data_IF_094404756939
#
_entry.id   IF_094404756939
#
_cell.length_a   1.000
_cell.length_b   1.000
_cell.length_c   1.000
_cell.angle_alpha   90.00
_cell.angle_beta   90.00
_cell.angle_gamma   90.00
#
_symmetry.space_group_name_H-M   'P 1'
#
loop_
_entity.id
_entity.type
_entity.pdbx_description
1 polymer ?
#
# COMPACT_ATOMS: atom_id res chain seq x y z
N UNK A 1 11.19 14.81 17.55
CA UNK A 1 10.18 14.83 18.18
C UNK A 1 9.61 16.53 17.76
N UNK A 2 9.00 16.10 16.15
CA UNK A 2 8.05 17.40 15.95
C UNK A 2 6.53 17.20 16.83
N UNK A 3 6.39 18.66 17.22
CA UNK A 3 5.08 19.09 18.13
C UNK A 3 4.29 18.81 16.64
N UNK A 4 3.38 17.32 16.90
CA UNK A 4 2.23 17.20 16.74
C UNK A 4 1.46 18.11 15.19
N UNK A 5 2.32 17.32 13.63
CA UNK A 5 1.45 18.02 12.61
C UNK A 5 0.60 16.79 12.35
N UNK A 6 -0.48 17.22 13.19
CA UNK A 6 -2.22 16.60 12.32
C UNK A 6 -2.49 16.35 10.85
N UNK A 7 -1.85 15.28 10.47
CA UNK A 7 -2.45 14.65 9.53
C UNK A 7 -3.50 15.26 9.49
N UNK A 8 -4.20 16.60 8.71
CA UNK A 8 -5.57 17.01 8.75
C UNK A 8 -6.42 16.52 7.65
N UNK A 9 -7.66 15.74 8.00
CA UNK A 9 -8.45 15.32 7.02
C UNK A 9 -9.62 16.26 6.82
N UNK A 10 -9.28 16.84 5.39
CA UNK A 10 -10.23 17.80 5.36
C UNK A 10 -11.65 17.08 4.98
N UNK A 11 -12.63 17.99 6.18
CA UNK A 11 -13.76 18.02 6.26
C UNK A 11 -14.36 17.29 7.45
N UNK A 12 -13.67 16.56 8.22
CA UNK A 12 -14.24 16.28 10.09
C UNK A 12 -13.43 17.24 10.74
N UNK A 13 -14.50 17.41 11.92
CA UNK A 13 -14.02 18.29 12.99
C UNK A 13 -12.73 17.91 13.80
N UNK A 14 -11.24 18.86 13.71
CA UNK A 14 -10.08 18.57 14.20
C UNK A 14 -10.11 17.66 15.17
N UNK A 15 -9.63 16.30 15.22
CA UNK A 15 -9.60 15.56 16.35
C UNK A 15 -9.31 16.69 17.79
N UNK A 16 -9.19 15.68 18.81
CA UNK A 16 -9.19 16.56 19.80
C UNK A 16 -7.55 17.03 19.74
N UNK A 17 -6.80 18.28 19.94
CA UNK A 17 -5.70 18.47 19.62
C UNK A 17 -4.87 17.87 20.95
N UNK A 18 -3.47 17.84 20.36
CA UNK A 18 -2.27 16.48 21.52
C UNK A 18 -2.97 17.20 22.80
N UNK A 19 -3.05 16.37 23.98
CA UNK A 19 -3.31 16.43 25.21
C UNK A 19 -2.19 17.43 25.71
N UNK A 20 -2.83 18.53 26.03
CA UNK A 20 -1.21 19.61 26.81
C UNK A 20 -0.01 18.82 27.33
N UNK A 21 1.20 18.85 26.37
CA UNK A 21 2.20 18.24 27.26
C UNK A 21 2.76 16.82 26.83
N UNK A 22 1.51 16.07 25.91
CA UNK A 22 1.80 14.47 25.46
C UNK A 22 2.97 14.88 24.47
N UNK A 23 4.42 14.24 24.62
CA UNK A 23 4.97 13.42 23.46
C UNK A 23 4.04 12.63 22.86
N UNK A 24 3.67 12.57 21.53
CA UNK A 24 3.07 11.21 20.71
C UNK A 24 4.68 10.53 19.93
N UNK A 25 4.12 9.28 20.11
CA UNK A 25 5.41 8.59 19.47
C UNK A 25 5.23 8.78 17.81
N UNK A 26 6.06 8.90 17.04
CA UNK A 26 6.24 9.13 15.49
C UNK A 26 5.87 7.69 15.64
N UNK A 27 5.56 7.28 13.99
CA UNK A 27 5.49 6.24 13.59
C UNK A 27 6.49 5.55 13.43
N UNK A 28 6.76 4.15 13.21
CA UNK A 28 7.90 3.38 13.28
C UNK A 28 8.10 3.24 11.80
N UNK A 29 9.11 4.08 11.59
CA UNK A 29 10.10 4.00 10.47
C UNK A 29 11.04 2.55 10.15
N UNK A 30 11.05 2.19 9.14
CA UNK A 30 11.68 0.65 9.01
C UNK A 30 13.11 1.28 9.12
N UNK A 31 13.90 0.24 9.43
CA UNK A 31 15.75 0.61 9.31
C UNK A 31 16.20 0.45 7.62
N UNK A 32 14.83 -0.43 6.75
CA UNK A 32 15.59 -0.35 5.85
C UNK A 32 15.47 0.77 5.30
N UNK A 33 14.41 1.57 5.46
CA UNK A 33 13.80 2.65 4.80
C UNK A 33 15.14 4.04 4.93
N UNK A 34 15.64 3.68 5.92
CA UNK A 34 16.48 5.32 6.12
C UNK A 34 17.37 5.41 5.64
N UNK A 35 18.25 4.01 4.54
CA UNK A 35 19.33 4.29 3.34
C UNK A 35 18.66 4.46 1.83
N UNK A 36 17.47 4.71 1.51
CA UNK A 36 16.68 4.65 0.59
C UNK A 36 16.42 6.04 0.02
N UNK A 37 16.15 7.14 0.34
CA UNK A 37 16.29 8.62 -0.14
C UNK A 37 17.49 9.67 0.20
N UNK A 38 18.15 9.93 -0.30
CA UNK A 38 19.61 10.94 0.32
C UNK A 38 19.01 12.33 0.49
N UNK A 39 17.74 12.32 1.37
CA UNK A 39 17.48 13.32 1.79
C UNK A 39 18.00 13.12 3.36
N UNK A 40 18.51 13.49 4.57
CA UNK A 40 18.61 13.43 5.90
C UNK A 40 17.64 13.86 6.39
N UNK A 41 16.20 13.42 6.62
CA UNK A 41 15.07 13.74 7.61
C UNK A 41 16.35 13.88 9.20
N UNK A 42 16.26 14.77 9.90
CA UNK A 42 16.28 15.31 11.07
C UNK A 42 15.39 13.84 12.18
N UNK A 43 16.45 13.30 12.67
CA UNK A 43 15.66 11.93 13.26
C UNK A 43 15.52 10.82 12.49
N UNK A 44 15.88 10.49 11.82
CA UNK A 44 15.90 9.19 10.76
C UNK A 44 17.77 8.65 10.55
N UNK A 45 17.91 7.54 11.69
CA UNK A 45 19.28 6.70 11.93
C UNK A 45 19.53 5.88 10.45
N UNK A 46 20.34 6.22 9.78
CA UNK A 46 20.67 5.59 9.10
C UNK A 46 20.90 4.40 8.80
N UNK A 47 20.13 3.35 8.14
CA UNK A 47 20.08 1.85 8.59
C UNK A 47 21.64 0.83 8.43
N UNK A 48 22.85 1.48 8.51
CA UNK A 48 24.12 1.01 8.52
C UNK A 48 24.89 1.40 10.04
N UNK A 49 24.38 2.54 11.09
CA UNK A 49 24.53 2.75 12.44
C UNK A 49 24.21 2.29 13.23
N UNK A 50 24.69 1.43 14.39
CA UNK A 50 24.23 0.47 15.31
C UNK A 50 23.48 1.69 15.96
N UNK A 51 22.22 1.28 16.35
CA UNK A 51 21.14 1.79 17.55
C UNK A 51 22.52 2.10 18.69
N UNK A 52 22.37 3.26 18.69
CA UNK A 52 22.92 3.64 20.18
C UNK A 52 21.59 4.18 20.89
N UNK A 53 21.36 3.65 22.45
CA UNK A 53 21.15 4.22 23.47
C UNK A 53 21.62 5.03 24.36
N UNK A 54 21.85 6.49 24.34
CA UNK A 54 22.44 7.08 26.04
C UNK A 54 21.70 6.69 26.97
N UNK A 55 22.86 6.88 27.42
CA UNK A 55 22.58 6.58 29.15
C UNK A 55 21.62 7.75 29.74
N UNK A 56 20.54 6.61 30.61
CA UNK A 56 19.26 7.04 31.07
C UNK A 56 18.11 7.19 30.13
N UNK A 57 18.11 6.80 28.64
CA UNK A 57 17.29 6.75 27.95
C UNK A 57 16.96 5.29 27.61
N UNK A 58 15.73 5.00 26.61
CA UNK A 58 15.52 3.49 26.65
C UNK A 58 14.84 3.76 24.47
N UNK A 59 14.91 3.09 24.35
CA UNK A 59 14.44 3.05 23.04
C UNK A 59 13.60 1.64 22.58
N UNK A 60 12.64 1.83 21.51
CA UNK A 60 11.54 0.31 21.64
C UNK A 60 12.11 0.39 20.11
N UNK A 61 12.37 -0.79 19.89
CA UNK A 61 12.59 -1.80 18.20
C UNK A 61 11.07 -2.60 18.26
N UNK A 62 10.80 -2.29 17.35
CA UNK A 62 9.47 -3.35 16.61
C UNK A 62 10.28 -4.87 15.58
N UNK A 63 10.40 -5.55 16.03
CA UNK A 63 10.42 -6.48 15.09
C UNK A 63 9.36 -7.30 14.63
N UNK A 64 9.15 -7.23 13.02
CA UNK A 64 8.22 -8.42 12.21
C UNK A 64 9.36 -9.51 11.85
N UNK A 65 8.31 -10.42 11.83
CA UNK A 65 9.07 -11.72 11.66
C UNK A 65 8.00 -12.08 10.63
N UNK A 66 8.34 -12.75 8.94
CA UNK A 66 8.17 -12.74 8.06
C UNK A 66 7.85 -14.13 8.14
N UNK A 67 6.67 -15.18 8.39
CA UNK A 67 6.77 -16.75 8.09
C UNK A 67 6.48 -16.73 6.72
N UNK A 68 7.21 -17.33 6.01
CA UNK A 68 6.83 -17.69 4.28
C UNK A 68 6.09 -18.56 3.98
N UNK A 69 5.25 -18.98 3.12
CA UNK A 69 4.25 -19.72 2.69
C UNK A 69 4.97 -21.02 2.80
N UNK A 70 6.28 -21.69 2.45
CA UNK A 70 7.38 -22.56 2.45
C UNK A 70 8.12 -22.99 3.69
N UNK A 71 7.07 -22.13 4.64
CA UNK A 71 7.87 -22.41 6.38
C UNK A 71 7.16 -23.93 6.82
N UNK A 72 8.14 -25.12 7.00
CA UNK A 72 7.50 -26.22 7.83
C UNK A 72 6.99 -26.02 8.64
N UNK A 73 5.73 -26.38 9.32
CA UNK A 73 5.38 -26.51 10.85
C UNK A 73 6.25 -26.96 11.60
N UNK A 74 6.48 -25.90 12.85
CA UNK A 74 7.37 -26.48 13.81
C UNK A 74 7.82 -25.23 14.49
N UNK A 75 8.84 -25.54 15.79
CA UNK A 75 9.48 -24.82 16.99
C UNK A 75 10.49 -24.53 15.84
N UNK A 76 11.10 -22.39 15.85
CA UNK A 76 11.99 -22.04 15.28
C UNK A 76 12.46 -21.81 16.26
N UNK A 77 14.08 -21.32 16.54
CA UNK A 77 14.90 -20.67 17.71
C UNK A 77 15.14 -19.58 17.13
N UNK A 78 15.68 -18.64 17.29
CA UNK A 78 17.01 -17.30 17.44
C UNK A 78 16.95 -16.63 18.53
N UNK A 79 17.65 -15.73 18.42
CA UNK A 79 18.13 -14.91 18.98
C UNK A 79 18.04 -13.16 18.61
N UNK A 80 18.18 -12.25 19.51
CA UNK A 80 18.51 -10.92 19.55
C UNK A 80 19.38 -10.51 20.31
N UNK A 81 20.78 -9.96 20.08
CA UNK A 81 21.70 -9.74 20.87
C UNK A 81 22.22 -7.86 20.54
N UNK A 82 22.15 -7.50 21.60
CA UNK A 82 22.45 -5.72 22.23
C UNK A 82 23.75 -6.18 22.76
N UNK A 83 24.27 -4.99 22.01
CA UNK A 83 25.63 -4.98 22.86
C UNK A 83 25.71 -4.59 24.23
N UNK A 84 26.08 -5.75 25.33
CA UNK A 84 26.66 -5.41 26.10
C UNK A 84 25.21 -5.89 27.57
N UNK A 85 24.45 -6.42 26.36
CA UNK A 85 22.88 -7.17 27.57
C UNK A 85 23.51 -8.53 27.11
N UNK A 86 22.76 -9.23 28.14
CA UNK A 86 22.30 -11.17 27.56
C UNK A 86 22.01 -11.01 26.58
N UNK A 87 22.26 -12.38 25.98
CA UNK A 87 21.02 -12.52 24.66
C UNK A 87 19.89 -13.30 25.04
N UNK A 88 18.93 -12.34 23.98
CA UNK A 88 17.54 -12.83 24.35
C UNK A 88 17.06 -13.70 23.21
N UNK A 89 16.88 -14.97 23.93
CA UNK A 89 16.15 -16.08 23.09
C UNK A 89 14.76 -15.85 22.26
N UNK A 90 14.48 -16.08 21.48
CA UNK A 90 13.28 -15.86 20.57
C UNK A 90 12.74 -17.10 20.36
N UNK A 91 11.80 -17.97 20.35
CA UNK A 91 11.09 -19.25 19.98
C UNK A 91 9.56 -18.85 19.22
N UNK A 92 9.74 -19.23 18.35
CA UNK A 92 8.63 -19.05 16.95
C UNK A 92 8.05 -20.56 17.27
N UNK A 93 6.69 -20.75 17.59
CA UNK A 93 5.86 -22.20 17.22
C UNK A 93 4.95 -21.92 14.93
N UNK A 94 5.35 -22.29 14.38
CA UNK A 94 5.07 -22.17 13.43
C UNK A 94 3.37 -23.46 13.24
N UNK A 95 2.52 -23.35 13.32
CA UNK A 95 1.36 -23.72 12.90
C UNK A 95 1.57 -24.42 11.44
N UNK A 96 0.46 -25.14 11.44
CA UNK A 96 0.09 -26.01 9.95
C UNK A 96 -1.26 -25.03 9.37
N UNK A 97 -1.81 -23.95 10.10
CA UNK A 97 -2.31 -23.23 9.65
C UNK A 97 -2.14 -22.14 8.58
N UNK A 98 -2.85 -22.06 7.42
CA UNK A 98 -2.15 -21.14 6.43
C UNK A 98 -3.62 -20.06 6.20
N UNK A 99 -3.16 -18.74 6.15
CA UNK A 99 -3.79 -17.73 6.29
C UNK A 99 -3.74 -17.44 4.75
N UNK A 100 -5.02 -17.33 4.01
CA UNK A 100 -5.30 -16.69 2.30
C UNK A 100 -4.47 -15.46 2.35
N UNK A 101 -3.48 -14.64 1.68
CA UNK A 101 -3.00 -13.22 1.36
C UNK A 101 -4.31 -12.27 1.66
N UNK A 102 -5.35 -12.67 0.94
CA UNK A 102 -6.64 -11.85 0.82
C UNK A 102 -7.59 -12.31 1.34
N UNK A 103 -7.24 -12.61 3.18
CA UNK A 103 -8.50 -12.96 3.54
C UNK A 103 -9.30 -11.45 4.36
N UNK A 104 -9.02 -10.74 3.98
CA UNK A 104 -9.87 -9.30 4.44
C UNK A 104 -9.11 -8.06 3.05
N UNK A 105 -9.77 -7.29 2.41
CA UNK A 105 -10.15 -6.61 1.06
C UNK A 105 -9.88 -5.16 2.11
N UNK A 106 -8.23 -4.44 1.67
CA UNK A 106 -8.14 -3.29 2.32
C UNK A 106 -7.63 -2.70 1.24
N UNK A 107 -8.09 -1.54 0.99
CA UNK A 107 -7.87 -0.79 -0.01
C UNK A 107 -7.23 0.75 0.42
N UNK A 108 -6.11 0.95 0.08
CA UNK A 108 -5.98 2.61 -0.14
C UNK A 108 -5.65 3.44 -1.11
N UNK A 109 -6.53 4.61 -1.50
CA UNK A 109 -6.62 5.59 -2.55
C UNK A 109 -5.01 6.50 -1.93
N UNK A 110 -4.04 6.58 -2.79
CA UNK A 110 -2.96 7.41 -3.16
C UNK A 110 -2.76 7.72 -4.70
N UNK A 111 -2.09 9.07 -3.83
CA UNK A 111 -1.96 9.81 -5.35
C UNK A 111 -0.36 10.04 -5.65
N UNK A 112 0.01 9.03 -6.75
CA UNK A 112 1.71 8.87 -7.37
C UNK A 112 2.33 10.03 -7.47
N UNK A 113 2.18 11.39 -8.17
CA UNK A 113 2.62 12.35 -8.27
C UNK A 113 2.94 12.83 -6.64
N UNK A 114 2.21 13.17 -5.89
CA UNK A 114 2.63 13.42 -4.56
C UNK A 114 3.48 13.21 -3.90
N UNK A 115 3.86 11.13 -4.24
CA UNK A 115 4.86 10.66 -3.79
C UNK A 115 6.57 10.87 -4.46
N UNK A 116 5.96 11.15 -5.72
CA UNK A 116 6.96 11.26 -6.89
C UNK A 116 7.72 12.74 -6.64
N UNK A 117 6.77 13.77 -6.31
CA UNK A 117 7.38 15.24 -6.51
C UNK A 117 7.97 15.43 -4.60
N UNK A 118 7.56 14.57 -3.95
CA UNK A 118 8.39 14.71 -2.56
C UNK A 118 9.68 13.69 -2.69
N UNK A 119 9.56 12.38 -2.79
CA UNK A 119 10.57 11.19 -2.84
C UNK A 119 10.78 10.34 -3.77
N UNK A 120 10.62 11.27 -5.05
CA UNK A 120 11.31 10.55 -6.79
C UNK A 120 10.12 9.79 -7.03
N UNK A 121 10.55 9.16 -8.18
CA UNK A 121 9.42 8.01 -9.19
C UNK A 121 9.70 6.89 -8.71
N UNK A 122 11.45 6.26 -8.27
CA UNK A 122 11.73 5.09 -8.08
C UNK A 122 10.78 4.86 -6.39
N UNK A 123 10.18 5.78 -5.50
CA UNK A 123 9.74 5.63 -4.45
C UNK A 123 8.40 5.39 -4.20
N UNK A 124 7.83 5.51 -5.72
CA UNK A 124 6.30 4.55 -5.85
C UNK A 124 6.45 3.00 -5.72
N UNK A 125 6.87 2.78 -6.86
CA UNK A 125 6.97 1.04 -6.50
C UNK A 125 7.13 0.53 -4.93
N UNK A 126 8.23 1.17 -4.06
CA UNK A 126 8.23 0.98 -3.12
C UNK A 126 7.40 1.11 -1.94
N UNK A 127 6.76 2.21 -2.29
CA UNK A 127 5.62 2.44 -1.34
C UNK A 127 4.72 1.37 -1.16
N UNK A 128 4.03 1.36 -3.05
CA UNK A 128 2.87 0.21 -3.47
C UNK A 128 3.66 -0.99 -2.88
N UNK A 129 5.37 -1.85 -2.69
CA UNK A 129 5.20 -2.62 -2.59
C UNK A 129 5.20 -2.73 -0.81
N UNK A 130 5.04 -1.62 -0.08
CA UNK A 130 5.15 -1.48 1.53
C UNK A 130 3.79 -1.34 1.42
N UNK A 131 2.65 -0.95 0.68
CA UNK A 131 1.35 -0.96 1.49
C UNK A 131 0.78 -3.02 1.05
N UNK A 132 1.74 -3.43 0.16
CA UNK A 132 1.00 -4.58 0.09
C UNK A 132 1.39 -5.43 0.57
N UNK A 133 2.80 -5.34 1.19
CA UNK A 133 3.53 -6.24 2.57
C UNK A 133 2.63 -6.10 3.69
N UNK A 134 1.23 -5.50 3.67
CA UNK A 134 0.17 -4.96 5.14
C UNK A 134 -0.55 -5.51 4.50
N UNK A 135 -0.92 -6.04 3.41
CA UNK A 135 -2.16 -6.85 2.77
C UNK A 135 -3.55 -5.26 2.56
N UNK A 136 -2.59 -4.26 2.13
CA UNK A 136 -3.17 -3.17 1.22
C UNK A 136 -3.23 -2.91 0.37
N UNK A 137 -4.31 -3.05 -0.32
CA UNK A 137 -4.20 -2.92 -1.82
C UNK A 137 -4.12 -1.48 -2.27
N UNK A 138 -2.82 -1.04 -2.82
CA UNK A 138 -2.67 0.82 -3.30
C UNK A 138 -3.89 0.44 -4.86
N UNK A 139 -4.71 2.16 -4.32
CA UNK A 139 -5.22 1.90 -5.25
C UNK A 139 -4.69 3.66 -5.95
N UNK A 140 -4.44 3.36 -7.71
CA UNK A 140 -4.28 4.24 -8.32
C UNK A 140 -5.45 5.36 -9.15
N UNK A 141 -5.49 6.16 -9.20
CA UNK A 141 -6.50 6.83 -10.15
C UNK A 141 -6.09 6.57 -11.86
N UNK A 142 -7.01 5.49 -12.74
CA UNK A 142 -6.77 5.00 -13.92
C UNK A 142 -7.32 6.03 -14.55
N UNK A 143 -7.34 6.79 -15.70
CA UNK A 143 -7.98 7.63 -16.28
C UNK A 143 -7.39 7.48 -17.76
N UNK A 144 -6.29 6.70 -18.24
CA UNK A 144 -6.06 6.30 -19.66
C UNK A 144 -5.26 4.77 -20.14
N UNK A 145 -5.30 4.31 -20.87
CA UNK A 145 -4.79 3.23 -21.08
C UNK A 145 -3.09 3.44 -21.29
N UNK A 146 -2.64 4.36 -21.07
CA UNK A 146 -1.07 4.56 -20.36
C UNK A 146 -1.25 4.68 -18.98
N UNK A 147 -1.90 5.24 -17.97
CA UNK A 147 -2.13 4.71 -16.95
C UNK A 147 -2.20 3.17 -16.49
N UNK A 148 -2.99 2.63 -17.02
CA UNK A 148 -3.43 1.06 -17.32
C UNK A 148 -1.77 0.00 -17.24
N UNK A 149 -0.83 0.21 -18.59
CA UNK A 149 0.54 0.40 -18.42
C UNK A 149 1.56 0.57 -17.73
N UNK A 150 1.41 1.75 -17.17
CA UNK A 150 2.37 3.04 -16.54
C UNK A 150 2.27 2.04 -14.89
N UNK A 151 1.38 1.20 -14.40
CA UNK A 151 0.92 0.42 -13.32
C UNK A 151 0.45 -0.43 -13.35
N UNK A 152 0.90 -1.15 -14.59
CA UNK A 152 0.58 -3.20 -14.70
C UNK A 152 1.27 -3.58 -14.05
N UNK A 153 2.53 -3.54 -13.43
CA UNK A 153 3.28 -4.19 -12.62
C UNK A 153 3.29 -4.40 -11.14
N UNK A 154 2.28 -3.76 -11.03
CA UNK A 154 1.30 -3.37 -9.44
C UNK A 154 -0.05 -3.88 -9.44
N UNK A 155 -0.37 -4.01 -10.71
CA UNK A 155 -1.83 -4.28 -10.62
C UNK A 155 -1.84 -5.94 -11.20
N UNK A 156 -0.53 -6.34 -11.98
CA UNK A 156 -0.34 -7.73 -12.45
C UNK A 156 0.15 -8.75 -11.49
N UNK A 157 0.65 -7.99 -10.55
CA UNK A 157 1.36 -8.59 -9.18
C UNK A 157 3.29 -8.84 -9.78
N UNK A 158 3.83 -8.25 -10.78
CA UNK A 158 5.03 -8.59 -11.29
C UNK A 158 5.85 -7.84 -10.32
N UNK A 159 5.55 -6.85 -9.85
CA UNK A 159 6.31 -5.42 -8.82
C UNK A 159 6.75 -6.14 -7.53
N UNK A 160 5.61 -7.21 -7.03
CA UNK A 160 5.78 -8.11 -5.51
C UNK A 160 6.40 -9.39 -6.15
N UNK A 161 7.54 -9.21 -6.73
CA UNK A 161 8.06 -10.59 -6.84
C UNK A 161 10.33 -10.03 -5.97
N UNK A 162 10.61 -11.34 -6.30
CA UNK A 162 12.20 -11.47 -5.87
C UNK A 162 13.18 -10.55 -6.79
N UNK A 163 12.84 -10.44 -8.27
CA UNK A 163 13.01 -9.54 -9.47
C UNK A 163 13.39 -8.16 -8.44
N UNK A 164 12.16 -7.61 -8.47
CA UNK A 164 11.77 -6.42 -8.43
C UNK A 164 12.02 -6.11 -6.87
N UNK A 165 12.91 -6.63 -5.87
CA UNK A 165 13.62 -6.82 -4.22
C UNK A 165 12.50 -6.83 -3.46
N UNK A 166 11.23 -7.21 -4.06
CA UNK A 166 10.33 -7.79 -2.94
C UNK A 166 10.41 -9.32 -2.32
N UNK A 167 10.34 -9.00 -0.96
CA UNK A 167 10.10 -10.34 -0.05
C UNK A 167 9.11 -10.02 1.33
N UNK A 168 8.00 -11.08 0.82
CA UNK A 168 7.10 -10.97 2.03
C UNK A 168 5.94 -11.41 1.73
N UNK A 169 4.38 -11.16 2.41
CA UNK A 169 3.34 -11.78 1.86
C UNK A 169 2.86 -11.47 0.82
N UNK A 170 2.45 -11.90 -0.28
CA UNK A 170 1.71 -11.93 -1.46
C UNK A 170 2.50 -11.91 -2.27
N UNK A 171 3.27 -12.72 -2.85
CA UNK A 171 4.85 -12.87 -3.35
C UNK A 171 4.27 -13.27 -4.49
N UNK A 172 3.97 -12.23 -5.79
CA UNK A 172 3.67 -12.26 -7.01
C UNK A 172 2.28 -12.25 -7.32
N UNK A 173 1.35 -12.09 -5.87
CA UNK A 173 0.09 -11.64 -6.04
C UNK A 173 -0.93 -10.40 -6.48
N UNK A 174 -1.30 -10.29 -7.89
CA UNK A 174 -1.81 -9.27 -8.33
C UNK A 174 -2.71 -8.79 -7.50
N UNK A 175 -3.38 -6.91 -7.79
CA UNK A 175 -4.08 -6.38 -6.90
C UNK A 175 -6.06 -7.11 -7.14
N UNK A 176 -6.31 -7.00 -5.95
CA UNK A 176 -7.89 -7.50 -5.78
C UNK A 176 -8.84 -6.50 -6.54
N UNK A 177 -8.37 -5.56 -6.66
CA UNK A 177 -9.63 -4.24 -7.17
C UNK A 177 -8.77 -3.12 -7.65
N UNK A 178 -9.35 -2.95 -9.05
CA UNK A 178 -8.76 -1.95 -9.79
C UNK A 178 -9.57 -0.50 -10.02
N UNK A 179 -9.44 0.36 -9.88
CA UNK A 179 -10.66 1.51 -9.76
C UNK A 179 -10.18 2.50 -10.72
N UNK A 180 -11.13 3.07 -11.91
CA UNK A 180 -11.04 3.71 -12.80
C UNK A 180 -11.52 4.97 -12.14
N UNK A 181 -10.91 6.03 -12.37
CA UNK A 181 -11.40 7.22 -11.83
C UNK A 181 -10.73 7.12 -10.51
N UNK A 182 -10.98 8.26 -9.70
CA UNK A 182 -10.71 8.42 -8.35
C UNK A 182 -11.40 9.91 -7.82
N UNK A 183 -12.34 9.75 -7.24
CA UNK A 183 -12.87 10.75 -6.08
C UNK A 183 -13.67 11.94 -6.91
N UNK A 184 -14.35 10.53 -7.83
CA UNK A 184 -15.47 11.58 -8.88
C UNK A 184 -14.96 12.06 -10.01
N UNK A 185 -13.65 11.97 -10.63
CA UNK A 185 -13.08 12.33 -12.01
C UNK A 185 -13.49 12.09 -12.75
N UNK A 186 -14.52 10.81 -12.89
CA UNK A 186 -14.98 10.26 -14.20
C UNK A 186 -16.17 11.36 -14.07
N UNK A 187 -17.43 10.73 -13.72
CA UNK A 187 -18.19 12.43 -13.71
C UNK A 187 -19.52 11.54 -14.37
N UNK A 188 -20.17 12.27 -14.65
CA UNK A 188 -21.20 11.61 -16.21
C UNK A 188 -20.64 11.08 -17.01
N UNK A 189 -21.28 9.92 -17.68
CA UNK A 189 -20.79 9.43 -18.82
C UNK A 189 -21.01 10.26 -19.71
N UNK A 190 -20.09 10.12 -21.24
CA UNK A 190 -20.29 11.07 -22.50
C UNK A 190 -19.50 9.89 -23.62
N UNK A 191 -19.72 9.74 -24.47
CA UNK A 191 -19.31 8.95 -25.70
C UNK A 191 -17.62 8.49 -25.58
N UNK A 192 -17.04 9.84 -25.15
CA UNK A 192 -15.42 9.52 -25.26
C UNK A 192 -15.10 8.68 -23.81
N UNK A 193 -15.40 9.31 -23.19
CA UNK A 193 -15.36 8.27 -21.85
C UNK A 193 -15.51 7.28 -22.06
N UNK A 194 -17.01 6.61 -22.14
CA UNK A 194 -16.85 5.48 -22.93
C UNK A 194 -15.98 4.60 -23.46
N UNK A 195 -15.72 5.06 -24.50
CA UNK A 195 -14.51 4.65 -25.43
C UNK A 195 -13.31 4.70 -24.36
N UNK A 196 -12.65 5.61 -23.82
CA UNK A 196 -11.56 5.46 -23.09
C UNK A 196 -11.86 4.38 -21.79
N UNK A 197 -12.94 3.91 -21.41
CA UNK A 197 -13.28 2.86 -20.47
C UNK A 197 -13.24 1.57 -21.11
N UNK A 198 -13.51 1.48 -22.25
CA UNK A 198 -13.74 0.00 -23.05
C UNK A 198 -12.20 -0.08 -23.25
N UNK A 199 -11.51 0.67 -23.54
CA UNK A 199 -9.90 0.69 -23.94
C UNK A 199 -9.21 0.01 -22.54
N UNK A 200 -9.07 0.73 -21.70
CA UNK A 200 -9.01 0.33 -20.40
C UNK A 200 -9.23 -1.06 -19.91
N UNK A 201 -10.65 -1.65 -19.99
CA UNK A 201 -10.72 -2.79 -20.00
C UNK A 201 -10.17 -3.71 -20.67
N UNK A 202 -10.28 -3.41 -22.09
CA UNK A 202 -10.04 -4.28 -22.93
C UNK A 202 -8.54 -4.57 -22.28
N UNK A 203 -7.78 -3.43 -22.39
CA UNK A 203 -6.29 -3.70 -21.87
C UNK A 203 -5.94 -4.64 -20.62
N UNK A 204 -6.95 -4.55 -19.41
CA UNK A 204 -7.11 -5.10 -18.43
C UNK A 204 -7.14 -6.51 -18.51
N UNK A 205 -8.42 -7.16 -19.79
CA UNK A 205 -8.43 -8.45 -20.04
C UNK A 205 -7.84 -8.64 -20.90
N UNK A 206 -6.72 -8.09 -21.53
CA UNK A 206 -5.50 -8.47 -22.31
C UNK A 206 -4.28 -9.00 -21.25
N UNK A 207 -4.49 -8.29 -19.82
CA UNK A 207 -3.52 -8.72 -18.74
C UNK A 207 -3.92 -10.16 -18.12
N UNK A 208 -4.90 -10.27 -17.92
CA UNK A 208 -5.66 -11.25 -17.36
C UNK A 208 -6.16 -10.75 -15.84
N UNK A 209 -6.39 -9.34 -16.21
CA UNK A 209 -6.89 -8.73 -14.97
C UNK A 209 -8.29 -8.57 -14.95
N UNK A 210 -9.23 -9.41 -15.39
CA UNK A 210 -10.91 -9.18 -14.97
C UNK A 210 -11.29 -10.43 -14.27
N UNK A 211 -12.37 -9.79 -13.94
CA UNK A 211 -13.23 -10.82 -12.87
C UNK A 211 -13.51 -11.92 -13.87
N UNK A 212 -14.06 -12.09 -15.17
CA UNK A 212 -14.80 -13.30 -15.50
C UNK A 212 -13.57 -13.58 -15.36
N UNK A 213 -12.21 -14.06 -15.29
CA UNK A 213 -11.00 -14.93 -15.22
C UNK A 213 -10.47 -15.01 -14.04
N UNK A 214 -11.30 -14.81 -13.28
CA UNK A 214 -10.72 -14.68 -11.89
C UNK A 214 -9.72 -13.95 -11.13
N UNK A 215 -9.42 -12.70 -12.14
CA UNK A 215 -9.24 -11.25 -11.87
C UNK A 215 -9.71 -10.45 -10.49
N UNK A 216 -8.64 -9.21 -10.26
CA UNK A 216 -9.53 -8.18 -9.34
C UNK A 216 -10.80 -7.87 -9.42
N UNK A 217 -11.65 -7.38 -8.60
CA UNK A 217 -13.05 -6.57 -8.98
C UNK A 217 -12.15 -5.58 -9.74
N UNK A 218 -13.21 -4.65 -10.94
CA UNK A 218 -12.76 -3.53 -11.36
C UNK A 218 -14.17 -2.96 -11.25
N UNK A 219 -14.05 -1.27 -10.27
CA UNK A 219 -15.00 -0.09 -10.40
C UNK A 219 -15.08 0.67 -11.68
N UNK A 220 -16.09 1.62 -11.67
CA UNK A 220 -15.69 2.81 -12.00
C UNK A 220 -16.02 3.78 -11.31
N UNK A 221 -15.11 5.18 -10.25
CA UNK A 221 -15.74 5.67 -9.33
C UNK A 221 -15.69 7.14 -10.01
N UNK A 222 -17.29 7.06 -10.05
CA UNK A 222 -17.38 8.25 -11.02
C UNK A 222 -18.26 9.29 -10.19
N UNK A 223 -18.39 9.10 -8.90
CA UNK A 223 -18.89 9.89 -7.87
C UNK A 223 -18.52 10.01 -6.59
N UNK A 224 -17.87 11.11 -5.97
CA UNK A 224 -17.20 11.08 -4.60
C UNK A 224 -18.27 12.03 -3.58
N UNK A 225 -19.03 11.20 -2.78
CA UNK A 225 -19.78 12.08 -1.64
C UNK A 225 -21.02 12.47 -1.90
N UNK A 226 -21.35 12.05 -2.81
CA UNK A 226 -22.34 12.25 -3.88
C UNK A 226 -24.02 10.83 -3.31
N UNK A 227 -24.50 11.09 -2.63
CA UNK A 227 -25.76 9.92 -2.43
C UNK A 227 -26.19 9.77 -3.20
N UNK A 228 -27.04 10.69 -4.36
CA UNK A 228 -27.93 11.09 -4.90
C UNK A 228 -27.82 11.51 -6.54
N UNK A 229 -26.45 10.69 -7.02
CA UNK A 229 -25.88 11.32 -8.30
C UNK A 229 -26.37 10.12 -9.04
N UNK A 230 -27.01 10.61 -10.06
CA UNK A 230 -27.26 9.93 -10.85
C UNK A 230 -26.58 9.68 -12.22
N UNK A 231 -25.27 9.36 -11.78
CA UNK A 231 -24.00 8.89 -12.46
C UNK A 231 -23.80 7.49 -12.66
N UNK A 232 -24.24 7.05 -11.06
CA UNK A 232 -23.59 5.42 -11.29
C UNK A 232 -24.48 4.58 -11.80
N UNK A 233 -26.44 4.79 -11.68
CA UNK A 233 -27.11 4.29 -12.62
C UNK A 233 -26.86 4.09 -13.97
N UNK A 234 -26.39 5.83 -14.44
CA UNK A 234 -25.60 5.92 -16.17
C UNK A 234 -25.10 5.25 -16.78
N UNK A 235 -23.78 4.69 -16.13
CA UNK A 235 -22.90 4.36 -16.41
C UNK A 235 -23.11 3.07 -16.52
N UNK A 236 -23.90 2.43 -15.60
CA UNK A 236 -24.14 1.05 -15.48
C UNK A 236 -24.87 1.04 -16.87
N UNK A 237 -26.04 1.54 -16.57
CA UNK A 237 -27.21 1.91 -18.35
C UNK A 237 -25.91 2.05 -19.90
N UNK A 238 -25.19 2.67 -19.31
CA UNK A 238 -24.50 2.62 -20.74
C UNK A 238 -23.40 1.87 -20.94
N UNK A 239 -23.04 0.57 -20.03
CA UNK A 239 -22.25 -0.29 -20.35
C UNK A 239 -22.82 -1.47 -20.70
N UNK A 240 -24.12 -1.24 -19.81
CA UNK A 240 -25.36 -2.46 -20.66
C UNK A 240 -25.48 -2.35 -22.43
N UNK A 241 -25.36 -1.28 -22.59
CA UNK A 241 -25.61 -1.05 -23.73
C UNK A 241 -24.84 -0.88 -24.88
N UNK A 242 -23.51 -1.41 -24.36
CA UNK A 242 -22.54 -1.66 -25.46
C UNK A 242 -22.07 -3.02 -25.96
N UNK A 243 -22.37 -3.93 -24.92
CA UNK A 243 -22.89 -5.29 -25.24
C UNK A 243 -23.72 -5.61 -26.17
#
# INVERSE_FOLDING_TARGET
DEPGASLGWAGGAAPPGPAPGGTLPDPLIPRSWAGAGGGKRPGVVPNDDPLTVPAGQHRVVWVDLFIRPSSPPGAYRGSVQVTGQPELEVEVEVGTTRLPYRALGNMLFFEPSTIERHLGEAAIGRTVQRLHRHHIAPIVPLHSVEDVERFLPMLDGSLFTAAHGYVGPGEGVPTDVIVIGAYGSFGAPSPAKLQTVDAMLARLELAGLYPETGGPDVFIYAVDEECDSPWGPMWRSSLDASD
#
